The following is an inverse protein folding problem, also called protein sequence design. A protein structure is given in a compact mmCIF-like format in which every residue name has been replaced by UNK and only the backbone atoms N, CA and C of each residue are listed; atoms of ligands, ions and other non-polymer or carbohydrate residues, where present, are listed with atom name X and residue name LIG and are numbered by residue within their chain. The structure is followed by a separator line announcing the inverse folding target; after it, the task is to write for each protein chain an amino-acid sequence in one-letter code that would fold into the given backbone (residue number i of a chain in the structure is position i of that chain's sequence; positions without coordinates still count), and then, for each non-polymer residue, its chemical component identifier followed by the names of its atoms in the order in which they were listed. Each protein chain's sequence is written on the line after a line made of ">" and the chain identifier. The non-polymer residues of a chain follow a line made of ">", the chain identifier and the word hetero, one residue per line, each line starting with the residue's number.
data_IF_365710517472
#
_entry.id   IF_365710517472
#
_cell.length_a   1.000
_cell.length_b   1.000
_cell.length_c   1.000
_cell.angle_alpha   90.00
_cell.angle_beta   90.00
_cell.angle_gamma   90.00
#
_symmetry.space_group_name_H-M   'P 1'
#
loop_
_entity.id
_entity.type
_entity.pdbx_description
1 polymer ?
#
# COMPACT_ATOMS: atom_id res chain seq x y z
N UNK A 1 -2.94 -1.02 -15.01
CA UNK A 1 -2.77 -1.33 -13.41
C UNK A 1 -3.49 -0.47 -12.58
N UNK A 2 -4.37 -0.55 -11.47
CA UNK A 2 -5.21 0.57 -11.03
C UNK A 2 -4.67 1.22 -9.58
N UNK A 3 -3.77 0.45 -9.25
CA UNK A 3 -2.93 0.99 -7.92
C UNK A 3 -1.90 2.26 -8.43
N UNK A 4 -1.43 2.63 -9.26
CA UNK A 4 -0.65 3.53 -9.70
C UNK A 4 -1.56 4.94 -10.80
N UNK A 5 -2.68 3.70 -10.95
CA UNK A 5 -3.37 5.12 -12.12
C UNK A 5 -3.62 6.15 -11.70
N UNK A 6 -3.90 7.80 -12.57
CA UNK A 6 -4.04 8.79 -11.90
C UNK A 6 -5.68 9.41 -11.27
N UNK A 7 -6.60 8.43 -11.87
CA UNK A 7 -8.06 7.88 -11.49
C UNK A 7 -7.98 7.96 -10.05
N UNK A 8 -7.73 8.54 -8.91
CA UNK A 8 -7.66 8.28 -7.47
C UNK A 8 -8.69 7.81 -6.87
N UNK A 9 -10.11 8.43 -7.58
CA UNK A 9 -11.40 8.55 -6.84
C UNK A 9 -12.05 7.05 -6.88
N UNK A 10 -11.96 6.33 -8.08
CA UNK A 10 -11.88 5.26 -8.42
C UNK A 10 -12.09 4.28 -6.92
N UNK A 11 -10.17 4.40 -6.46
CA UNK A 11 -9.98 3.73 -5.68
C UNK A 11 -10.51 3.72 -4.38
N UNK A 12 -10.87 5.26 -3.86
CA UNK A 12 -11.73 5.34 -2.45
C UNK A 12 -12.91 4.80 -2.29
N UNK A 13 -13.40 4.95 -4.05
CA UNK A 13 -15.02 4.10 -3.65
C UNK A 13 -15.08 2.87 -3.99
N UNK A 14 -14.67 2.46 -4.49
CA UNK A 14 -14.27 0.82 -5.09
C UNK A 14 -13.39 -0.24 -4.83
N UNK A 15 -12.54 0.43 -3.78
CA UNK A 15 -10.92 0.12 -3.71
C UNK A 15 -10.28 -0.54 -4.73
N UNK A 16 -9.42 -1.85 -4.67
CA UNK A 16 -8.51 -2.23 -5.68
C UNK A 16 -8.27 -4.26 -4.98
N UNK A 17 -7.80 -4.57 -6.15
CA UNK A 17 -7.18 -5.57 -6.10
C UNK A 17 -5.55 -5.56 -6.06
N UNK A 18 -4.98 -6.39 -5.28
CA UNK A 18 -3.34 -6.54 -4.90
C UNK A 18 -3.07 -7.98 -4.77
N UNK A 19 -2.89 -8.74 -6.13
CA UNK A 19 -2.57 -9.78 -6.10
C UNK A 19 -3.84 -11.16 -6.09
N UNK A 20 -5.06 -10.36 -6.24
CA UNK A 20 -5.98 -11.07 -6.43
C UNK A 20 -6.76 -10.84 -5.19
N UNK A 21 -5.90 -10.03 -4.07
CA UNK A 21 -7.52 -9.61 -2.48
C UNK A 21 -7.87 -8.64 -2.82
N UNK A 22 -8.92 -8.44 -2.48
CA UNK A 22 -9.72 -6.96 -2.89
C UNK A 22 -8.83 -6.28 -1.77
N UNK A 23 -8.49 -4.96 -1.72
CA UNK A 23 -8.43 -4.10 -0.45
C UNK A 23 -9.07 -2.71 -0.83
N UNK A 24 -9.59 -2.45 0.51
CA UNK A 24 -9.51 -0.83 0.94
C UNK A 24 -8.68 0.11 0.81
N UNK A 25 -8.78 1.17 0.45
CA UNK A 25 -7.97 2.28 0.54
C UNK A 25 -8.22 3.14 1.78
N UNK A 26 -7.24 3.43 2.56
CA UNK A 26 -7.12 4.03 4.14
C UNK A 26 -6.63 5.16 3.85
N UNK A 27 -5.38 5.61 3.06
CA UNK A 27 -5.13 6.97 2.71
C UNK A 27 -4.34 6.94 1.71
N UNK A 28 -4.23 7.87 1.01
CA UNK A 28 -3.71 8.23 -0.52
C UNK A 28 -2.89 9.19 -0.47
N UNK A 29 -1.67 9.46 -0.56
CA UNK A 29 -0.63 10.30 -0.52
C UNK A 29 0.24 10.04 -1.81
N UNK A 30 -0.10 9.37 -2.37
CA UNK A 30 1.22 8.81 -3.86
C UNK A 30 1.30 10.35 -4.91
N UNK A 31 0.32 10.91 -4.72
CA UNK A 31 0.73 12.37 -5.84
C UNK A 31 0.07 13.69 -5.62
N UNK A 32 -0.27 13.65 -4.13
CA UNK A 32 -0.25 14.57 -3.13
C UNK A 32 0.31 15.44 -2.49
N UNK A 33 1.41 14.64 -2.13
CA UNK A 33 2.78 14.79 -0.99
C UNK A 33 3.86 14.56 -1.52
N UNK A 34 4.65 15.34 -1.99
CA UNK A 34 5.66 15.39 -2.48
C UNK A 34 7.04 14.89 -1.75
N UNK A 35 6.40 14.71 -0.32
CA UNK A 35 7.52 14.16 0.27
C UNK A 35 7.33 12.71 0.95
N UNK A 36 6.06 12.69 1.18
CA UNK A 36 5.61 11.40 1.56
C UNK A 36 4.63 10.62 0.69
N UNK A 37 5.28 10.15 -0.44
CA UNK A 37 4.88 9.68 -1.60
C UNK A 37 4.16 8.10 -1.28
N UNK A 38 3.00 8.15 -0.04
CA UNK A 38 2.56 6.27 0.47
C UNK A 38 1.35 6.47 0.16
N UNK A 39 0.92 5.39 0.59
CA UNK A 39 -0.65 4.98 0.29
C UNK A 39 -0.77 3.80 1.02
N UNK A 40 -1.92 3.76 2.13
CA UNK A 40 -1.99 2.82 2.68
C UNK A 40 -3.96 1.79 2.54
N UNK A 41 -3.61 0.74 2.23
CA UNK A 41 -4.96 0.18 2.71
C UNK A 41 -4.83 -1.18 3.36
N UNK A 42 -5.99 -1.76 3.47
CA UNK A 42 -6.14 -2.83 4.32
C UNK A 42 -7.10 -4.10 3.42
N UNK A 43 -6.52 -5.15 3.51
CA UNK A 43 -7.50 -6.51 2.81
C UNK A 43 -8.83 -6.40 3.36
N UNK A 44 -9.80 -6.72 2.34
CA UNK A 44 -11.09 -7.31 2.66
C UNK A 44 -10.84 -9.19 3.08
N UNK A 45 -11.63 -9.29 4.15
CA UNK A 45 -11.38 -10.69 3.94
C UNK A 45 -13.05 -11.13 3.22
N UNK A 46 -13.09 -12.30 2.22
CA UNK A 46 -13.76 -12.94 1.40
C UNK A 46 -14.13 -14.07 1.76
N UNK A 47 -15.32 -14.04 2.41
CA UNK A 47 -16.17 -14.88 3.06
C UNK A 47 -16.48 -16.42 2.46
N UNK A 48 -15.35 -16.47 1.13
CA UNK A 48 -15.57 -17.79 0.16
C UNK A 48 -14.06 -18.28 0.21
N UNK A 49 -13.08 -17.59 0.86
CA UNK A 49 -12.05 -18.14 0.75
C UNK A 49 -11.37 -18.27 2.55
N UNK A 50 -11.28 -19.78 2.05
CA UNK A 50 -11.10 -20.57 3.14
C UNK A 50 -9.82 -20.66 4.00
N UNK A 51 -8.93 -19.94 3.78
CA UNK A 51 -7.60 -19.85 3.93
C UNK A 51 -7.24 -18.89 4.79
N UNK A 52 -7.65 -17.75 4.96
CA UNK A 52 -7.09 -16.99 6.21
C UNK A 52 -8.73 -16.03 6.41
N UNK A 53 -9.40 -15.99 7.64
CA UNK A 53 -10.12 -14.68 7.95
C UNK A 53 -9.73 -13.86 8.59
N UNK A 54 -8.53 -13.47 8.12
CA UNK A 54 -7.78 -11.71 8.89
C UNK A 54 -7.64 -10.71 7.89
N UNK A 55 -7.66 -9.23 8.31
CA UNK A 55 -7.38 -8.50 7.29
C UNK A 55 -6.11 -7.76 7.36
N UNK A 56 -5.29 -7.66 6.82
CA UNK A 56 -3.61 -7.01 6.47
C UNK A 56 -3.62 -6.13 6.32
N UNK A 57 -3.00 -4.88 7.36
CA UNK A 57 -2.17 -3.84 6.87
C UNK A 57 -1.68 -3.78 5.57
N UNK A 58 -1.20 -3.16 4.41
CA UNK A 58 -0.82 -2.80 3.39
C UNK A 58 0.02 -1.27 3.62
N UNK A 59 1.51 -1.56 3.12
CA UNK A 59 1.94 0.14 2.96
C UNK A 59 2.26 -0.11 1.09
N UNK A 60 1.67 1.13 0.82
CA UNK A 60 2.29 1.38 -0.43
C UNK A 60 3.09 2.67 -0.16
N UNK A 61 4.61 2.40 -1.51
CA UNK A 61 5.41 3.81 -1.24
C UNK A 61 6.23 3.85 -2.37
N UNK A 62 6.00 4.92 -3.43
CA UNK A 62 6.24 5.15 -4.49
C UNK A 62 8.02 5.99 -4.47
N UNK A 63 9.10 5.01 -5.03
CA UNK A 63 10.30 5.82 -5.01
C UNK A 63 10.86 5.38 -6.41
N UNK A 64 10.36 6.64 -7.35
CA UNK A 64 10.52 6.41 -8.76
C UNK A 64 12.33 5.83 -9.38
N UNK A 65 12.26 4.81 -9.80
CA UNK A 65 11.34 4.31 -10.40
C UNK A 65 10.00 2.93 -9.64
N UNK A 66 10.76 2.71 -8.70
CA UNK A 66 10.55 1.44 -7.47
C UNK A 66 8.98 2.09 -6.67
N UNK A 67 8.68 1.38 -6.95
CA UNK A 67 6.75 1.22 -6.10
C UNK A 67 7.18 -0.32 -5.34
N UNK A 68 7.58 -0.19 -3.44
CA UNK A 68 7.97 -0.58 -2.86
C UNK A 68 5.94 -1.01 -1.81
N UNK A 69 5.74 -2.72 -2.17
CA UNK A 69 4.53 -2.85 -1.04
C UNK A 69 4.98 -3.45 -0.03
N UNK A 70 4.60 -3.22 1.01
CA UNK A 70 4.97 -3.99 2.39
C UNK A 70 3.44 -4.98 2.37
N UNK A 71 3.30 -5.72 3.00
CA UNK A 71 1.79 -6.75 3.47
C UNK A 71 2.41 -7.05 4.93
N UNK A 72 1.75 -6.59 6.03
CA UNK A 72 2.20 -6.83 6.93
C UNK A 72 1.52 -8.41 7.40
N UNK A 73 1.89 -8.80 8.44
CA UNK A 73 1.63 -9.86 9.11
C UNK A 73 0.55 -9.82 10.00
N UNK A 74 -0.61 -11.01 10.43
CA UNK A 74 -1.87 -10.86 11.14
C UNK A 74 -1.04 -10.29 12.28
N UNK A 75 -2.62 -9.18 13.04
CA UNK A 75 -1.63 -8.52 14.02
C UNK A 75 -1.09 -7.17 13.89
N UNK A 76 -0.36 -6.92 12.67
CA UNK A 76 0.52 -5.86 12.25
C UNK A 76 -0.19 -4.53 12.01
N UNK A 77 0.33 -3.48 13.08
CA UNK A 77 -0.74 -2.28 13.16
C UNK A 77 -0.14 -1.60 11.55
N UNK A 78 -0.76 -0.67 10.83
CA UNK A 78 -0.32 -0.16 10.05
C UNK A 78 0.44 1.30 9.67
N UNK A 79 0.06 1.85 10.69
CA UNK A 79 1.49 2.67 11.70
C UNK A 79 2.73 2.48 11.61
N UNK A 80 2.86 1.47 12.00
CA UNK A 80 3.93 0.62 12.56
C UNK A 80 4.63 -0.22 10.88
N UNK A 81 3.72 -0.77 10.27
CA UNK A 81 4.42 -1.01 8.59
C UNK A 81 4.02 0.18 7.46
N UNK A 82 3.42 1.12 7.73
CA UNK A 82 3.83 2.00 7.10
C UNK A 82 5.06 3.19 7.51
N UNK A 83 5.37 2.96 8.84
CA UNK A 83 6.89 3.68 8.88
C UNK A 83 8.32 2.85 8.67
N UNK A 84 7.88 1.39 8.07
CA UNK A 84 9.06 0.87 8.58
C UNK A 84 9.35 0.85 6.31
N UNK A 85 7.77 0.74 5.45
CA UNK A 85 7.84 1.06 4.32
C UNK A 85 8.65 2.64 3.98
N UNK A 86 8.43 3.72 4.79
CA UNK A 86 8.98 4.91 4.55
C UNK A 86 10.87 4.69 4.87
N UNK A 87 10.90 4.32 6.13
CA UNK A 87 12.67 3.93 5.90
C UNK A 87 13.66 3.27 5.27
N UNK A 88 12.60 2.07 4.11
CA UNK A 88 13.07 0.90 3.02
C UNK A 88 13.44 1.84 2.36
N UNK A 89 12.01 3.14 1.60
CA UNK A 89 12.15 3.91 0.51
C UNK A 89 13.10 4.81 1.13
N UNK A 90 13.65 5.15 1.99
CA UNK A 90 14.50 6.49 1.47
C UNK A 90 15.90 6.08 1.45
N UNK A 91 16.44 4.81 2.14
CA UNK A 91 17.11 4.20 1.97
C UNK A 91 17.09 3.41 0.28
N UNK A 92 16.29 3.09 -0.58
CA UNK A 92 16.11 2.73 -1.61
C UNK A 92 16.58 4.03 -2.81
N UNK A 93 15.78 5.04 -2.21
CA UNK A 93 16.23 6.36 -3.04
C UNK A 93 17.59 6.91 -2.62
N UNK A 94 18.55 6.68 -1.66
CA UNK A 94 19.49 7.09 -1.32
C UNK A 94 20.50 6.20 -2.49
N UNK A 95 20.11 5.04 -2.84
CA UNK A 95 21.01 4.14 -3.77
C UNK A 95 20.50 4.44 -4.90
N UNK A 96 19.59 5.37 -5.34
CA UNK A 96 19.14 5.17 -7.00
C UNK A 96 19.72 6.66 -6.95
N UNK A 97 20.29 7.82 -6.11
CA UNK A 97 21.12 8.79 -6.72
C UNK A 97 22.28 8.49 -6.19
N UNK A 98 23.30 7.38 -6.90
CA UNK A 98 24.46 7.14 -7.17
C UNK A 98 24.72 7.18 -8.47
#
# INVERSE_FOLDING_TARGET
>A
MALLGRNRNILLTQGLTLGGHKCLVIRDNLYTDAQQRTMDLRTKVYHGDKKDNCTHAIAVVLVNPVCLILIGMQGIQGGTLNLKAFQIAKCIEEHLRQ
#
